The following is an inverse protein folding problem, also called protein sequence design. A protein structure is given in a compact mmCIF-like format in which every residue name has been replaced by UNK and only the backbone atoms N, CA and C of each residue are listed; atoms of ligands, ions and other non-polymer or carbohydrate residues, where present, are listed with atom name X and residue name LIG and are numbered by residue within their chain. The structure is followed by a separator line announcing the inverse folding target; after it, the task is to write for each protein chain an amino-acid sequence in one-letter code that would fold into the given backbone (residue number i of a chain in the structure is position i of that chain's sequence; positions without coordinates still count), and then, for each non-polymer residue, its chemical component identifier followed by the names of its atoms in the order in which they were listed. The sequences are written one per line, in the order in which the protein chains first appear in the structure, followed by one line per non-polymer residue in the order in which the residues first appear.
data_IF_362447273634
#
_entry.id   IF_362447273634
#
_cell.length_a   1.000
_cell.length_b   1.000
_cell.length_c   1.000
_cell.angle_alpha   90.00
_cell.angle_beta   90.00
_cell.angle_gamma   90.00
#
_symmetry.space_group_name_H-M   'P 1'
#
loop_
_entity.id
_entity.type
_entity.pdbx_description
1 polymer ?
#
# COMPACT_ATOMS: atom_id res chain seq x y z
N UNK A 1 33.36 15.94 1.34
CA UNK A 1 32.74 14.98 0.43
C UNK A 1 33.08 15.03 -0.93
N UNK A 2 33.44 14.12 -1.76
CA UNK A 2 33.73 14.02 -2.77
C UNK A 2 32.83 14.10 -4.11
N UNK A 3 33.33 15.04 -5.08
CA UNK A 3 32.59 15.91 -6.31
C UNK A 3 31.61 14.82 -6.94
N UNK A 4 31.97 13.22 -6.84
CA UNK A 4 31.28 12.10 -7.65
C UNK A 4 30.48 11.40 -6.89
N UNK A 5 30.56 11.56 -5.50
CA UNK A 5 29.60 10.96 -4.29
C UNK A 5 28.22 11.73 -4.60
N UNK A 6 28.78 13.50 -4.66
CA UNK A 6 27.31 14.14 -4.77
C UNK A 6 26.82 13.71 -5.90
N UNK A 7 27.29 13.58 -6.86
CA UNK A 7 26.85 13.65 -8.09
C UNK A 7 26.09 12.25 -8.25
N UNK A 8 26.59 11.24 -7.88
CA UNK A 8 26.11 9.74 -6.97
C UNK A 8 24.29 9.77 -6.44
N UNK A 9 24.55 10.84 -5.94
CA UNK A 9 23.59 10.86 -4.90
C UNK A 9 22.51 12.38 -5.29
N UNK A 10 22.70 13.09 -6.31
CA UNK A 10 21.73 13.16 -6.94
C UNK A 10 20.90 12.57 -7.96
N UNK A 11 21.74 11.47 -8.64
CA UNK A 11 21.39 10.58 -10.02
C UNK A 11 20.22 10.01 -8.92
N UNK A 12 21.15 9.56 -7.64
CA UNK A 12 20.20 8.56 -7.09
C UNK A 12 18.62 9.22 -6.53
N UNK A 13 18.94 10.11 -6.01
CA UNK A 13 17.55 10.93 -5.16
C UNK A 13 16.70 11.48 -7.13
N UNK A 14 17.17 11.87 -7.83
CA UNK A 14 16.50 11.75 -9.35
C UNK A 14 15.46 10.93 -9.64
N UNK A 15 16.04 9.54 -9.57
CA UNK A 15 15.39 7.98 -10.17
C UNK A 15 14.64 7.64 -8.86
N UNK A 16 14.90 7.98 -7.74
CA UNK A 16 14.35 7.49 -6.56
C UNK A 16 13.16 8.64 -6.95
N UNK A 17 12.90 9.94 -7.24
CA UNK A 17 11.85 10.75 -6.82
C UNK A 17 10.74 10.16 -8.23
N UNK A 18 11.25 9.46 -9.41
CA UNK A 18 10.51 8.81 -10.78
C UNK A 18 10.14 7.51 -9.90
N UNK A 19 10.73 6.73 -9.10
CA UNK A 19 9.73 5.59 -9.02
C UNK A 19 10.69 5.16 -7.65
N UNK A 20 10.05 4.66 -6.64
CA UNK A 20 10.26 4.32 -5.42
C UNK A 20 10.81 2.77 -5.55
N UNK A 21 12.06 2.77 -4.43
CA UNK A 21 13.20 1.79 -4.49
C UNK A 21 13.08 1.24 -3.38
N UNK A 22 12.21 -0.54 -3.34
CA UNK A 22 11.18 -1.05 -2.08
C UNK A 22 12.24 -1.82 -1.48
N UNK A 23 12.66 -1.69 0.09
CA UNK A 23 13.35 -2.60 0.29
C UNK A 23 13.31 -4.37 0.89
N UNK A 24 14.11 -4.66 0.36
CA UNK A 24 14.17 -5.96 -0.21
C UNK A 24 15.06 -6.69 -0.29
N UNK A 25 15.51 -8.17 0.11
CA UNK A 25 17.03 -8.83 0.74
C UNK A 25 16.92 -10.34 -0.21
N UNK A 26 17.97 -10.35 -0.30
CA UNK A 26 18.31 -11.75 -0.96
C UNK A 26 17.55 -12.78 -0.40
N UNK A 27 16.85 -13.88 -1.25
CA UNK A 27 15.68 -14.71 -0.62
C UNK A 27 14.23 -14.25 -0.91
N UNK A 28 13.85 -13.03 -1.16
CA UNK A 28 13.01 -12.75 -1.66
C UNK A 28 12.63 -12.80 -3.21
N UNK A 29 11.37 -12.82 -3.19
CA UNK A 29 11.02 -13.32 -4.56
C UNK A 29 10.22 -11.24 -5.17
N UNK A 30 11.03 -11.32 -6.20
CA UNK A 30 10.51 -9.75 -6.84
C UNK A 30 10.03 -9.95 -8.17
N UNK A 31 9.30 -9.26 -8.72
CA UNK A 31 8.97 -9.23 -9.84
C UNK A 31 9.54 -7.62 -10.61
N UNK A 32 10.29 -7.99 -11.09
CA UNK A 32 10.82 -6.29 -11.99
C UNK A 32 10.47 -5.97 -13.26
N UNK A 33 9.67 -5.04 -13.61
CA UNK A 33 9.38 -4.39 -14.68
C UNK A 33 10.61 -3.82 -15.39
N UNK A 34 10.90 -4.44 -16.54
CA UNK A 34 11.60 -3.65 -17.35
C UNK A 34 11.02 -3.39 -19.19
N UNK A 35 11.47 -2.01 -18.94
CA UNK A 35 11.15 -1.38 -20.19
C UNK A 35 12.03 -1.97 -21.39
N UNK A 36 11.28 -2.33 -21.92
CA UNK A 36 12.16 -3.13 -23.73
C UNK A 36 11.39 -2.23 -24.69
N UNK A 37 12.76 -1.95 -25.87
CA UNK A 37 12.17 -1.31 -26.75
C UNK A 37 12.65 -2.12 -28.16
N UNK A 38 11.58 -2.23 -28.81
CA UNK A 38 11.38 -3.46 -29.74
C UNK A 38 11.08 -2.60 -30.82
N UNK A 39 12.40 -2.52 -32.15
CA UNK A 39 12.38 -1.20 -33.17
C UNK A 39 11.35 0.21 -32.35
N UNK A 40 10.06 0.20 -32.85
CA UNK A 40 9.63 1.91 -32.98
C UNK A 40 8.43 1.48 -31.51
N UNK A 41 8.10 0.20 -31.16
CA UNK A 41 7.73 -0.07 -30.03
C UNK A 41 8.23 -0.20 -28.60
N UNK A 42 7.35 0.62 -27.50
CA UNK A 42 8.18 0.50 -25.83
C UNK A 42 7.37 -0.83 -25.09
N UNK A 43 7.32 -1.44 -24.71
CA UNK A 43 7.29 -2.31 -23.96
C UNK A 43 7.71 -2.61 -22.53
N UNK A 44 6.97 -2.79 -21.34
CA UNK A 44 7.31 -3.30 -20.30
C UNK A 44 7.48 -5.22 -20.08
N UNK A 45 8.59 -5.39 -19.90
CA UNK A 45 8.76 -7.32 -19.68
C UNK A 45 8.57 -7.41 -18.26
N UNK A 46 7.35 -8.26 -17.79
CA UNK A 46 7.96 -8.65 -16.10
C UNK A 46 8.93 -9.76 -16.17
N UNK A 47 9.95 -9.66 -15.10
CA UNK A 47 11.17 -10.62 -14.98
C UNK A 47 10.48 -11.22 -13.51
N UNK A 48 10.03 -11.80 -13.01
CA UNK A 48 9.43 -12.32 -11.40
C UNK A 48 10.12 -13.68 -11.22
N UNK A 49 11.02 -13.69 -9.89
CA UNK A 49 12.21 -14.67 -9.48
C UNK A 49 12.39 -14.46 -7.90
N UNK A 50 13.15 -14.98 -7.68
CA UNK A 50 14.22 -15.19 -6.27
C UNK A 50 15.43 -14.19 -6.36
N UNK A 51 15.54 -13.15 -6.02
CA UNK A 51 16.86 -12.69 -5.58
C UNK A 51 17.64 -13.22 -4.58
N UNK A 52 18.97 -13.85 -6.21
CA UNK A 52 19.79 -14.84 -5.23
C UNK A 52 21.08 -14.22 -4.44
N UNK A 53 21.42 -12.69 -5.11
CA UNK A 53 22.32 -11.76 -4.61
C UNK A 53 21.87 -10.19 -4.73
N UNK A 54 22.87 -9.63 -3.79
CA UNK A 54 22.41 -8.37 -3.68
C UNK A 54 24.25 -7.84 -3.47
N UNK A 55 24.68 -6.79 -4.45
CA UNK A 55 26.22 -6.14 -4.65
C UNK A 55 25.70 -4.97 -4.74
N UNK A 56 27.33 -4.02 -4.23
CA UNK A 56 27.50 -3.06 -4.75
C UNK A 56 27.34 -2.18 -3.65
N UNK A 57 26.96 -1.00 -4.26
CA UNK A 57 26.74 0.30 -3.44
C UNK A 57 26.36 1.65 -3.97
N UNK A 58 25.66 2.81 -3.54
CA UNK A 58 25.38 3.86 -4.26
C UNK A 58 24.47 3.35 -5.30
N UNK A 59 24.90 3.91 -6.53
CA UNK A 59 24.53 4.14 -8.01
C UNK A 59 25.00 3.01 -8.53
N UNK A 60 25.94 2.21 -8.02
CA UNK A 60 26.44 0.60 -8.70
C UNK A 60 25.83 -0.36 -7.92
N UNK A 61 24.91 -0.24 -7.10
CA UNK A 61 23.92 -1.28 -6.50
C UNK A 61 23.11 -2.15 -7.60
N UNK A 62 23.19 -3.37 -7.44
CA UNK A 62 22.42 -4.53 -8.13
C UNK A 62 22.45 -5.75 -7.46
N UNK A 63 21.62 -6.38 -8.15
CA UNK A 63 20.68 -7.56 -7.77
C UNK A 63 20.79 -8.64 -8.68
N UNK A 64 20.69 -9.49 -8.19
CA UNK A 64 20.81 -10.87 -9.06
C UNK A 64 19.27 -11.64 -9.06
N UNK A 65 18.52 -11.82 -10.09
CA UNK A 65 17.25 -12.48 -9.89
C UNK A 65 17.19 -13.92 -10.55
N UNK A 66 16.81 -14.65 -10.27
CA UNK A 66 16.87 -16.29 -10.22
C UNK A 66 15.40 -16.48 -10.54
N UNK A 67 14.90 -17.20 -11.95
CA UNK A 67 13.49 -17.88 -11.93
C UNK A 67 14.34 -19.35 -12.85
N UNK A 68 13.14 -20.02 -12.92
CA UNK A 68 13.34 -21.40 -13.23
C UNK A 68 12.35 -21.26 -14.68
N UNK A 69 12.75 -21.27 -15.97
CA UNK A 69 11.74 -20.75 -17.22
C UNK A 69 11.88 -22.64 -17.99
N UNK A 70 10.59 -22.92 -18.29
CA UNK A 70 10.62 -24.33 -19.37
C UNK A 70 11.89 -25.14 -18.41
N UNK A 71 12.14 -25.08 -17.18
CA UNK A 71 12.68 -26.30 -16.90
C UNK A 71 14.21 -25.89 -16.15
N UNK A 72 14.80 -24.50 -17.22
CA UNK A 72 15.79 -24.15 -16.82
C UNK A 72 16.03 -22.93 -16.00
N UNK A 73 16.77 -22.80 -15.04
CA UNK A 73 17.37 -21.26 -14.11
C UNK A 73 18.09 -20.77 -14.80
N UNK A 74 17.47 -19.58 -15.31
CA UNK A 74 17.55 -18.23 -15.60
C UNK A 74 18.12 -17.22 -14.53
N UNK A 75 19.12 -16.37 -14.71
CA UNK A 75 19.73 -15.41 -13.83
C UNK A 75 19.62 -14.33 -14.99
N UNK A 76 19.46 -13.03 -14.11
CA UNK A 76 19.90 -11.84 -14.58
C UNK A 76 20.32 -10.72 -14.00
N UNK A 77 20.78 -10.18 -14.38
CA UNK A 77 21.50 -8.78 -13.21
C UNK A 77 20.81 -7.94 -13.43
N UNK A 78 20.30 -7.21 -11.84
CA UNK A 78 19.17 -5.72 -12.42
C UNK A 78 20.47 -5.03 -11.69
N UNK A 79 20.98 -3.26 -12.19
CA UNK A 79 21.26 -2.58 -11.84
C UNK A 79 19.83 -1.72 -10.73
N UNK A 80 20.11 -1.45 -9.42
CA UNK A 80 18.78 -0.73 -8.46
C UNK A 80 18.06 0.47 -9.29
N UNK A 81 19.17 1.35 -9.45
CA UNK A 81 19.32 2.62 -10.23
C UNK A 81 19.24 3.31 -11.60
N UNK A 82 18.91 1.52 -12.61
CA UNK A 82 18.80 1.23 -14.16
C UNK A 82 17.17 1.82 -14.28
N UNK A 83 17.34 3.20 -15.35
CA UNK A 83 16.37 3.79 -16.07
C UNK A 83 15.57 3.16 -16.72
N UNK A 84 16.07 1.73 -17.03
CA UNK A 84 14.89 0.49 -17.98
C UNK A 84 14.34 -0.27 -16.83
N UNK A 85 14.57 -0.01 -15.71
CA UNK A 85 14.05 -0.68 -14.66
C UNK A 85 12.99 0.26 -14.67
N UNK A 86 11.18 -0.03 -14.75
CA UNK A 86 10.16 0.85 -14.51
C UNK A 86 9.61 0.96 -13.01
N UNK A 87 9.40 -0.62 -12.46
CA UNK A 87 9.22 -0.94 -11.52
C UNK A 87 9.75 -1.86 -10.65
N UNK A 88 9.76 -2.60 -8.79
CA UNK A 88 10.36 -3.46 -8.24
C UNK A 88 9.16 -3.88 -7.98
N UNK A 89 8.75 -5.01 -7.48
CA UNK A 89 7.44 -5.09 -6.49
C UNK A 89 8.15 -6.43 -5.78
N UNK A 90 8.26 -6.18 -4.71
CA UNK A 90 8.28 -7.56 -3.61
C UNK A 90 6.68 -8.52 -3.36
N UNK A 91 7.16 -9.30 -4.33
CA UNK A 91 5.91 -10.47 -4.29
C UNK A 91 5.66 -11.64 -2.96
N UNK A 92 6.92 -12.00 -2.40
CA UNK A 92 6.87 -12.87 -1.19
C UNK A 92 8.70 -12.33 -0.30
N UNK A 93 8.42 -12.50 0.66
CA UNK A 93 9.53 -12.22 1.13
C UNK A 93 10.13 -13.46 1.81
N UNK A 94 11.23 -13.91 1.75
CA UNK A 94 12.04 -14.91 2.25
C UNK A 94 12.83 -15.32 3.12
N UNK A 95 13.09 -16.41 4.17
CA UNK A 95 13.84 -16.48 5.44
C UNK A 95 14.90 -17.15 4.88
N UNK A 96 16.02 -16.31 5.08
CA UNK A 96 17.50 -17.17 4.55
C UNK A 96 18.26 -16.50 5.95
N UNK A 97 19.81 -17.23 5.72
CA UNK A 97 20.46 -17.27 6.53
C UNK A 97 21.97 -16.72 5.93
N UNK A 98 21.72 -16.82 4.93
CA UNK A 98 23.13 -16.30 3.72
C UNK A 98 22.75 -14.93 2.95
N UNK A 99 23.53 -14.08 2.89
CA UNK A 99 23.42 -12.75 2.18
C UNK A 99 24.00 -13.68 0.44
N UNK A 100 24.48 -14.29 0.23
CA UNK A 100 24.47 -14.75 -1.44
C UNK A 100 23.72 -16.43 -1.37
N UNK A 101 23.45 -16.75 -2.29
CA UNK A 101 22.15 -17.92 -2.35
C UNK A 101 22.31 -18.54 -3.29
N UNK A 102 23.99 -18.87 -4.27
CA UNK A 102 24.34 -19.20 -5.41
C UNK A 102 24.11 -21.29 -5.38
N UNK A 103 24.30 -21.76 -3.76
CA UNK A 103 23.66 -22.72 -3.75
C UNK A 103 22.49 -23.50 -4.36
N UNK A 104 21.52 -22.21 -4.90
CA UNK A 104 19.84 -22.35 -5.36
C UNK A 104 20.11 -23.14 -6.77
N UNK A 105 21.69 -22.72 -6.93
CA UNK A 105 21.97 -23.59 -8.95
C UNK A 105 21.48 -24.53 -9.10
N UNK A 106 22.42 -25.33 -8.07
CA UNK A 106 21.97 -26.89 -8.15
C UNK A 106 21.46 -27.40 -7.52
N UNK A 107 20.22 -26.83 -6.73
CA UNK A 107 18.48 -27.27 -6.23
C UNK A 107 17.64 -27.01 -7.15
N UNK A 108 16.59 -28.06 -7.05
CA UNK A 108 15.41 -28.20 -7.16
C UNK A 108 14.37 -28.53 -6.77
N UNK A 109 13.27 -28.31 -7.30
CA UNK A 109 12.10 -28.67 -6.36
C UNK A 109 11.42 -28.30 -5.17
N UNK A 110 11.55 -29.57 -4.09
CA UNK A 110 11.21 -28.99 -2.65
C UNK A 110 12.39 -28.73 -2.44
N UNK A 111 13.70 -28.85 -2.61
CA UNK A 111 14.72 -28.42 -1.76
C UNK A 111 15.49 -27.08 -2.32
N UNK A 112 14.79 -26.53 -3.34
CA UNK A 112 14.82 -24.97 -3.71
C UNK A 112 14.07 -24.39 -3.16
N UNK A 113 13.25 -24.59 -2.36
CA UNK A 113 12.20 -23.97 -1.76
C UNK A 113 12.17 -23.08 -0.53
N UNK A 114 12.27 -21.97 -1.14
CA UNK A 114 12.42 -21.03 0.28
C UNK A 114 11.27 -20.69 1.46
N UNK A 115 11.82 -20.90 2.87
CA UNK A 115 10.09 -20.80 3.61
C UNK A 115 9.92 -18.54 3.88
N UNK A 116 9.03 -18.83 3.62
CA UNK A 116 8.05 -17.43 4.02
C UNK A 116 8.39 -16.95 5.39
N UNK A 117 9.19 -15.73 4.94
CA UNK A 117 9.31 -14.49 6.31
C UNK A 117 8.04 -14.23 7.12
N UNK A 118 7.54 -14.52 8.14
CA UNK A 118 6.17 -14.02 8.72
C UNK A 118 6.46 -13.12 9.84
N UNK A 119 7.57 -12.39 9.95
CA UNK A 119 7.94 -11.82 10.99
C UNK A 119 7.29 -10.56 11.03
N UNK A 120 7.20 -9.47 11.91
CA UNK A 120 6.59 -8.56 12.58
C UNK A 120 7.15 -7.09 11.46
N UNK A 121 8.34 -7.52 11.18
CA UNK A 121 9.42 -6.16 10.31
C UNK A 121 8.45 -6.56 8.86
N UNK A 122 8.47 -8.30 8.29
CA UNK A 122 7.88 -8.41 7.25
C UNK A 122 6.61 -8.25 7.09
N UNK A 123 5.55 -8.06 8.02
CA UNK A 123 4.34 -7.74 7.68
C UNK A 123 4.60 -6.35 7.78
N UNK A 124 5.15 -5.26 7.96
CA UNK A 124 4.83 -3.55 8.08
C UNK A 124 5.39 -3.34 6.92
N UNK A 125 6.49 -4.56 6.32
CA UNK A 125 7.00 -4.46 4.47
C UNK A 125 6.20 -5.03 3.53
N UNK A 126 5.43 -5.61 4.09
CA UNK A 126 4.42 -6.18 3.37
C UNK A 126 2.85 -5.24 3.36
N UNK A 127 2.30 -4.13 4.09
CA UNK A 127 1.94 -4.03 4.29
C UNK A 127 1.77 -2.49 3.94
N UNK A 128 1.98 -2.69 2.42
CA UNK A 128 1.65 -1.88 1.72
C UNK A 128 0.29 -1.41 2.05
N UNK A 129 0.03 -0.05 2.23
CA UNK A 129 -1.33 0.10 2.27
C UNK A 129 -2.33 -0.13 1.39
N UNK A 130 -3.08 -1.36 1.93
CA UNK A 130 -4.08 -2.00 1.18
C UNK A 130 -5.52 -1.53 1.16
N UNK A 131 -5.82 -0.15 1.83
CA UNK A 131 -7.18 -0.08 2.76
C UNK A 131 -7.37 -0.44 4.03
N UNK A 132 -8.02 0.46 4.71
CA UNK A 132 -8.50 -0.19 6.11
C UNK A 132 -9.43 -1.28 5.88
N UNK A 133 -9.59 -1.78 7.04
CA UNK A 133 -10.83 -2.90 7.30
C UNK A 133 -12.03 -2.72 6.83
N UNK A 134 -12.72 -2.93 5.91
CA UNK A 134 -14.36 -2.83 5.34
C UNK A 134 -15.03 -3.04 7.05
N UNK A 135 -15.74 -1.93 7.12
CA UNK A 135 -16.47 -2.68 8.05
C UNK A 135 -17.96 -2.98 7.96
N UNK A 136 -18.92 -3.15 8.91
CA UNK A 136 -20.01 -3.67 8.98
C UNK A 136 -21.14 -3.25 8.72
N UNK A 137 -21.39 -3.17 7.68
CA UNK A 137 -23.01 -2.27 7.27
C UNK A 137 -23.08 -2.07 5.88
N UNK A 138 -23.88 -1.15 5.61
CA UNK A 138 -23.48 0.09 4.69
C UNK A 138 -22.65 1.35 4.48
N UNK A 139 -22.43 1.79 3.46
CA UNK A 139 -21.94 3.07 3.82
C UNK A 139 -22.42 4.05 3.42
N UNK A 140 -21.71 5.21 4.53
CA UNK A 140 -22.53 6.50 4.73
C UNK A 140 -22.20 7.10 3.18
N UNK A 141 -23.16 8.31 2.89
CA UNK A 141 -22.76 9.47 1.76
C UNK A 141 -21.61 10.03 2.27
N UNK A 142 -20.08 9.61 2.27
CA UNK A 142 -19.42 10.66 2.36
C UNK A 142 -19.50 12.01 1.19
N UNK A 143 -20.05 12.31 0.10
CA UNK A 143 -20.52 13.11 -0.89
C UNK A 143 -20.86 14.80 0.53
N UNK A 144 -21.73 14.71 1.39
CA UNK A 144 -21.51 14.98 2.73
C UNK A 144 -20.64 15.84 3.25
N UNK A 145 -19.09 15.59 2.37
CA UNK A 145 -17.89 15.88 3.27
C UNK A 145 -17.32 16.87 2.42
N UNK A 146 -17.02 18.07 2.89
CA UNK A 146 -16.32 19.49 2.40
C UNK A 146 -15.56 18.91 1.22
N UNK A 147 -14.89 19.02 0.24
CA UNK A 147 -13.77 18.79 -0.87
C UNK A 147 -14.14 17.24 -1.47
N UNK A 148 -15.24 16.54 -1.02
CA UNK A 148 -15.57 14.90 -1.56
C UNK A 148 -16.30 15.40 -2.54
N UNK A 149 -15.77 14.98 -3.67
CA UNK A 149 -16.43 14.82 -5.49
C UNK A 149 -16.92 13.65 -5.18
N UNK A 150 -17.69 13.12 -6.30
CA UNK A 150 -18.18 11.82 -6.07
C UNK A 150 -17.18 10.48 -6.74
N UNK A 151 -16.22 11.23 -7.74
CA UNK A 151 -14.77 10.47 -7.78
C UNK A 151 -13.77 9.95 -6.50
N UNK A 152 -13.84 11.08 -6.08
CA UNK A 152 -13.07 10.90 -4.89
C UNK A 152 -14.07 9.97 -3.56
N UNK A 153 -15.04 9.75 -3.66
CA UNK A 153 -16.08 9.03 -2.72
C UNK A 153 -15.77 7.59 -3.54
N UNK A 154 -15.18 7.47 -4.47
CA UNK A 154 -15.53 5.83 -5.28
C UNK A 154 -14.23 5.61 -5.34
N UNK A 155 -12.79 6.77 -5.09
CA UNK A 155 -11.66 6.34 -4.92
C UNK A 155 -11.49 5.69 -3.37
N UNK A 156 -12.20 6.70 -2.63
CA UNK A 156 -12.04 6.14 -0.48
C UNK A 156 -12.98 4.69 -0.30
N UNK A 157 -14.11 4.50 -1.51
CA UNK A 157 -14.31 3.28 -1.24
C UNK A 157 -12.91 1.84 -1.56
N UNK A 158 -12.64 1.97 -2.31
CA UNK A 158 -11.76 1.32 -2.65
C UNK A 158 -10.38 1.13 -2.10
N UNK A 159 -10.70 2.09 -0.77
CA UNK A 159 -9.49 2.26 0.19
C UNK A 159 -10.32 1.50 1.28
N UNK A 160 -11.77 1.05 1.42
CA UNK A 160 -12.44 0.38 2.57
C UNK A 160 -12.82 1.34 3.39
N UNK A 161 -12.84 2.97 2.87
CA UNK A 161 -13.38 3.95 4.04
C UNK A 161 -14.49 4.31 3.18
N UNK A 162 -15.66 3.90 4.10
CA UNK A 162 -16.81 3.63 3.69
C UNK A 162 -17.79 4.79 5.03
N UNK A 163 -17.48 4.73 5.75
CA UNK A 163 -18.11 5.43 6.73
C UNK A 163 -17.26 6.24 7.57
N UNK A 164 -18.36 7.44 8.22
CA UNK A 164 -17.96 8.39 9.00
C UNK A 164 -17.10 8.28 10.41
N UNK A 165 -17.35 7.40 10.68
CA UNK A 165 -16.57 6.78 12.21
C UNK A 165 -14.97 6.79 11.60
N UNK A 166 -14.62 5.77 9.94
CA UNK A 166 -13.97 5.65 9.56
C UNK A 166 -12.69 6.94 9.26
N UNK A 167 -13.32 7.63 9.08
CA UNK A 167 -13.07 9.16 8.74
C UNK A 167 -12.57 10.04 10.00
N UNK A 168 -13.30 9.58 11.14
CA UNK A 168 -13.61 10.65 11.90
C UNK A 168 -12.32 10.38 12.78
N UNK A 169 -11.89 9.17 12.89
CA UNK A 169 -11.20 8.02 13.67
C UNK A 169 -10.07 7.71 13.38
N UNK A 170 -9.27 8.76 12.01
CA UNK A 170 -7.92 9.08 11.42
C UNK A 170 -6.87 9.03 12.74
N UNK A 171 -6.10 8.62 12.33
CA UNK A 171 -4.48 8.83 12.33
C UNK A 171 -3.78 10.09 11.96
N UNK A 172 -2.63 10.81 12.33
CA UNK A 172 -2.51 11.69 11.64
C UNK A 172 -1.70 11.21 10.42
N UNK A 173 -0.75 9.86 10.79
CA UNK A 173 -0.23 9.05 9.68
C UNK A 173 -0.92 7.95 9.04
N UNK A 174 -2.06 8.30 9.27
CA UNK A 174 -3.22 7.62 8.47
C UNK A 174 -3.76 8.18 7.12
N UNK A 175 -3.86 9.67 7.78
CA UNK A 175 -4.14 10.75 6.94
C UNK A 175 -2.86 11.09 5.95
N UNK A 176 -1.89 11.14 6.71
CA UNK A 176 -0.59 11.42 5.30
C UNK A 176 -0.58 10.33 4.57
N UNK A 177 -0.69 8.81 4.83
CA UNK A 177 -1.04 7.91 3.96
C UNK A 177 -2.14 7.41 2.95
N UNK A 178 -3.17 7.98 3.34
CA UNK A 178 -4.75 8.58 2.32
C UNK A 178 -4.43 9.61 1.67
N UNK A 179 -3.43 10.57 1.94
CA UNK A 179 -3.38 11.51 0.85
C UNK A 179 -2.53 11.25 -0.16
N UNK A 180 -1.30 10.51 0.46
CA UNK A 180 0.20 9.96 -0.74
C UNK A 180 -0.82 8.99 -1.50
N UNK A 181 -1.67 8.18 -1.20
CA UNK A 181 -2.49 7.26 -1.51
C UNK A 181 -3.71 7.74 -2.74
N UNK A 182 -4.07 8.86 -2.27
CA UNK A 182 -5.20 9.55 -3.57
C UNK A 182 -4.51 10.48 -4.23
N UNK A 183 -3.17 10.84 -3.74
CA UNK A 183 -2.57 12.08 -4.01
C UNK A 183 -3.19 13.69 -3.93
N UNK A 184 -4.29 13.79 -2.82
CA UNK A 184 -5.03 14.81 -2.32
C UNK A 184 -4.13 16.13 -2.63
N UNK A 185 -2.41 15.88 -2.07
CA UNK A 185 -1.85 17.18 -1.71
C UNK A 185 -2.44 18.03 -0.38
N UNK A 186 -2.49 17.38 0.44
CA UNK A 186 -2.98 17.87 1.82
C UNK A 186 -4.74 18.33 2.28
N UNK A 187 -4.68 18.07 0.82
CA UNK A 187 -6.50 18.22 1.14
C UNK A 187 -7.71 17.98 2.59
N UNK A 188 -7.03 16.95 2.61
CA UNK A 188 -7.58 16.50 3.98
C UNK A 188 -7.88 16.99 5.01
N UNK A 189 -6.75 17.52 5.52
CA UNK A 189 -6.48 18.67 6.28
C UNK A 189 -7.16 19.84 6.07
N UNK A 190 -6.50 20.96 4.80
CA UNK A 190 -7.42 21.58 4.63
C UNK A 190 -8.86 22.12 4.56
N UNK A 191 -9.33 21.17 4.40
CA UNK A 191 -11.01 20.99 4.38
C UNK A 191 -11.44 20.32 5.78
N UNK A 192 -10.34 20.15 6.82
CA UNK A 192 -10.76 19.52 8.00
C UNK A 192 -12.23 18.40 7.69
N UNK A 193 -11.80 17.52 7.18
CA UNK A 193 -12.65 15.75 6.64
C UNK A 193 -12.45 15.26 8.13
N UNK A 194 -11.77 15.39 9.28
CA UNK A 194 -11.99 14.53 10.50
C UNK A 194 -12.89 15.58 11.39
N UNK A 195 -12.85 16.52 11.56
CA UNK A 195 -13.98 17.46 12.28
C UNK A 195 -15.53 17.19 11.76
N UNK A 196 -15.42 17.78 10.42
CA UNK A 196 -16.38 17.36 9.59
C UNK A 196 -17.35 15.93 9.67
N UNK A 197 -16.44 14.89 9.38
CA UNK A 197 -17.19 13.78 9.60
C UNK A 197 -17.80 13.14 10.87
N UNK A 198 -16.85 13.70 12.46
CA UNK A 198 -17.15 14.11 13.70
C UNK A 198 -18.93 14.73 13.69
N UNK A 199 -18.75 15.71 13.37
CA UNK A 199 -20.11 16.28 12.87
C UNK A 199 -21.42 15.41 12.62
N UNK A 200 -21.01 14.98 11.48
CA UNK A 200 -22.17 14.27 10.85
C UNK A 200 -22.51 13.13 11.23
N UNK A 201 -21.53 12.43 11.95
CA UNK A 201 -21.66 11.53 12.83
C UNK A 201 -22.79 11.73 14.20
N UNK A 202 -22.55 12.26 14.79
CA UNK A 202 -23.49 13.28 15.73
C UNK A 202 -24.66 13.20 15.12
N UNK A 203 -24.72 14.11 14.04
CA UNK A 203 -25.79 14.61 13.46
C UNK A 203 -26.74 13.18 13.04
N UNK A 204 -26.35 12.31 13.17
CA UNK A 204 -26.65 10.90 12.27
C UNK A 204 -27.40 10.05 13.26
N UNK A 205 -27.19 10.75 14.75
CA UNK A 205 -26.51 9.75 15.77
C UNK A 205 -28.12 10.32 16.19
N UNK A 206 -28.82 11.45 16.30
CA UNK A 206 -29.67 12.68 16.69
C UNK A 206 -31.14 12.18 15.77
N UNK A 207 -30.91 11.91 14.05
CA UNK A 207 -32.50 11.06 14.06
C UNK A 207 -32.41 10.10 14.24
N UNK A 208 -31.92 9.16 14.93
CA UNK A 208 -32.43 7.70 15.06
C UNK A 208 -32.52 7.44 16.57
N UNK A 209 -33.24 8.71 16.99
CA UNK A 209 -34.03 8.76 18.76
C UNK A 209 -35.45 8.66 18.26
N UNK A 210 -35.94 7.74 17.85
CA UNK A 210 -37.56 7.55 18.20
C UNK A 210 -38.01 8.82 19.06
N UNK A 211 -38.35 9.49 19.19
CA UNK A 211 -39.55 10.70 20.19
C UNK A 211 -40.93 9.43 20.37
N UNK A 212 -40.18 8.82 21.67
CA UNK A 212 -41.66 8.10 22.49
C UNK A 212 -42.91 8.83 22.80
N UNK A 213 -43.74 8.98 22.17
CA UNK A 213 -44.93 10.19 22.34
C UNK A 213 -45.02 9.42 23.52
N UNK A 214 -44.93 10.64 24.37
CA UNK A 214 -45.97 10.83 26.20
C UNK A 214 -47.09 10.99 25.88
N UNK A 215 -48.04 9.70 26.15
CA UNK A 215 -49.47 9.40 26.13
C UNK A 215 -49.94 10.48 27.28
N UNK A 216 -50.93 11.03 27.21
CA UNK A 216 -51.30 12.00 28.13
C UNK A 216 -52.32 11.01 28.96
N UNK A 217 -51.89 11.10 30.51
CA UNK A 217 -52.95 10.92 31.68
C UNK A 217 -54.23 11.27 31.17
N UNK A 218 -55.24 10.68 31.43
CA UNK A 218 -56.70 11.21 30.83
C UNK A 218 -57.41 10.50 32.78
N UNK A 219 -57.58 11.45 33.17
CA UNK A 219 -58.23 11.44 34.51
C UNK A 219 -59.60 10.93 34.29
N UNK A 220 -60.43 10.03 35.02
CA UNK A 220 -61.92 9.68 34.47
C UNK A 220 -62.12 8.60 35.98
N UNK A 221 -62.60 9.01 37.17
CA UNK A 221 -63.44 9.34 38.03
C UNK A 221 -64.71 8.19 37.94
N UNK A 222 -65.08 7.59 38.93
CA UNK A 222 -65.95 7.55 40.00
C UNK A 222 -67.13 6.39 39.57
N UNK A 223 -67.45 6.10 40.78
CA UNK A 223 -68.75 5.79 41.37
C UNK A 223 -69.18 4.09 40.82
N UNK A 224 -69.63 3.71 41.89
CA UNK A 224 -70.67 2.81 43.20
C UNK A 224 -71.84 1.38 42.23
N UNK A 225 -71.50 0.91 42.62
CA UNK A 225 -72.48 0.05 43.24
C UNK A 225 -72.28 -1.35 43.43
#
# INVERSE_FOLDING_TARGET
MNIIEQLEREQMSAIAAKRAVPEFEPGDTVRVQVRVQEGKTVRNQAFEGVVIARSGGGLNENFTVRKISYGEGVERVFPIFSPLITDIEVVRRGRVRRAKLYYLRGRRGRSARIVERTDSRAKRLNAAFKGFRKPKGDGDDLTLINGVTPELKTALYKLNLIKFEQIANLSDDEIATVDEALKLNGQIERNNWVSEAQRLMTEATVEEVPVEASAPEGEGDAAAS
#
